data_IF_306393187473
#
_entry.id   IF_306393187473
#
_cell.length_a   1.000
_cell.length_b   1.000
_cell.length_c   1.000
_cell.angle_alpha   90.00
_cell.angle_beta   90.00
_cell.angle_gamma   90.00
#
_symmetry.space_group_name_H-M   'P 1'
#
loop_
_entity.id
_entity.type
_entity.pdbx_description
1 polymer ?
#
# COMPACT_ATOMS: atom_id res chain seq x y z
N UNK A 1 -5.81 -0.85 -4.43
CA UNK A 1 -5.61 0.86 -4.00
C UNK A 1 -5.47 0.47 -2.20
N UNK A 2 -4.52 1.06 -1.91
CA UNK A 2 -3.73 0.60 -0.88
C UNK A 2 -3.54 1.88 0.18
N UNK A 3 -4.85 1.15 1.24
CA UNK A 3 -4.31 2.34 2.57
C UNK A 3 -3.50 1.51 3.20
N UNK A 4 -2.31 2.63 3.82
CA UNK A 4 -1.38 2.74 5.05
C UNK A 4 -2.36 3.37 6.26
N UNK A 5 -2.60 2.35 7.31
CA UNK A 5 -2.61 2.79 8.79
C UNK A 5 -1.65 3.40 9.70
N UNK A 6 -1.42 3.84 10.38
CA UNK A 6 -0.80 5.00 11.33
C UNK A 6 0.11 6.24 10.63
N UNK A 7 0.49 6.81 11.70
CA UNK A 7 0.78 8.36 11.97
C UNK A 7 2.50 8.04 11.01
N UNK A 8 2.83 7.27 10.42
CA UNK A 8 4.08 7.24 10.36
C UNK A 8 4.36 7.14 8.38
N UNK A 9 5.60 8.17 8.02
CA UNK A 9 5.57 8.65 6.79
C UNK A 9 4.86 7.63 5.76
N UNK A 10 4.37 8.36 4.75
CA UNK A 10 3.81 7.45 3.71
C UNK A 10 4.66 7.21 2.33
N UNK A 11 5.85 6.44 2.93
CA UNK A 11 7.01 5.94 2.07
C UNK A 11 6.36 5.15 0.93
N UNK A 12 5.70 4.53 1.23
CA UNK A 12 5.09 3.00 0.26
C UNK A 12 4.08 3.82 -1.23
N UNK A 13 3.43 4.21 -0.31
CA UNK A 13 2.84 5.38 -1.32
C UNK A 13 3.43 6.45 -2.06
N UNK A 14 4.59 6.87 -1.57
CA UNK A 14 5.60 7.56 -2.35
C UNK A 14 6.37 7.26 -3.62
N UNK A 15 6.55 5.58 -3.60
CA UNK A 15 7.27 4.51 -4.56
C UNK A 15 6.04 4.39 -5.13
N UNK A 16 5.33 3.49 -5.03
CA UNK A 16 4.32 3.14 -5.51
C UNK A 16 3.73 4.60 -6.62
N UNK A 17 3.16 5.48 -5.82
CA UNK A 17 2.63 6.82 -6.79
C UNK A 17 3.82 7.54 -7.94
N UNK A 18 4.68 8.12 -7.01
CA UNK A 18 5.96 8.92 -7.67
C UNK A 18 6.65 7.64 -8.49
N UNK A 19 7.36 7.01 -8.28
CA UNK A 19 8.08 5.64 -8.81
C UNK A 19 7.17 5.38 -9.86
N UNK A 20 6.65 4.18 -9.81
CA UNK A 20 5.94 3.37 -10.45
C UNK A 20 4.34 4.25 -11.24
N UNK A 21 3.99 5.42 -10.70
CA UNK A 21 2.77 5.85 -11.28
C UNK A 21 3.15 6.57 -12.73
N UNK A 22 4.56 7.56 -12.31
CA UNK A 22 5.40 8.60 -12.60
C UNK A 22 6.59 8.55 -13.04
N UNK A 23 6.94 7.15 -13.18
CA UNK A 23 8.28 7.25 -13.40
C UNK A 23 9.48 7.66 -12.70
N UNK A 24 9.49 8.10 -11.76
CA UNK A 24 10.60 8.68 -10.85
C UNK A 24 11.52 7.30 -10.42
N UNK A 25 13.25 7.28 -11.01
CA UNK A 25 13.79 6.31 -10.44
C UNK A 25 13.75 6.31 -8.82
N UNK A 26 13.59 4.54 -8.49
CA UNK A 26 13.64 4.02 -7.54
C UNK A 26 14.55 4.64 -6.65
N UNK A 27 15.76 4.65 -7.21
CA UNK A 27 16.94 4.89 -6.18
C UNK A 27 17.05 6.80 -5.74
N UNK A 28 16.53 7.39 -6.62
CA UNK A 28 16.23 9.36 -6.49
C UNK A 28 14.94 8.79 -5.15
N UNK A 29 14.03 8.27 -5.04
CA UNK A 29 13.36 7.94 -3.95
C UNK A 29 13.89 7.39 -2.72
N UNK A 30 14.43 6.40 -3.02
CA UNK A 30 15.70 5.98 -2.08
C UNK A 30 16.42 6.75 -1.29
N UNK A 31 16.98 7.66 -2.03
CA UNK A 31 18.03 8.71 -1.17
C UNK A 31 17.39 9.63 -0.48
N UNK A 32 16.07 10.09 -1.49
CA UNK A 32 16.02 11.36 -0.44
C UNK A 32 14.57 10.48 0.84
N UNK A 33 14.46 9.24 0.71
CA UNK A 33 13.68 8.36 1.69
C UNK A 33 14.49 8.47 3.04
N UNK A 34 15.86 7.98 2.80
CA UNK A 34 17.01 8.14 3.80
C UNK A 34 17.47 9.15 4.46
N UNK A 35 17.54 10.43 3.39
CA UNK A 35 17.24 11.80 3.98
C UNK A 35 16.53 11.91 4.73
N UNK A 36 15.42 12.07 4.66
CA UNK A 36 14.55 12.60 5.47
C UNK A 36 14.26 11.80 6.87
N UNK A 37 14.34 10.34 6.67
CA UNK A 37 13.84 9.29 7.93
C UNK A 37 14.59 8.87 8.31
N UNK A 38 15.69 9.15 8.29
CA UNK A 38 17.13 7.60 8.23
C UNK A 38 17.27 6.39 8.30
N UNK A 39 16.97 5.72 9.56
CA UNK A 39 16.75 4.19 9.40
C UNK A 39 15.30 3.94 9.88
N UNK A 40 14.52 4.35 9.89
CA UNK A 40 13.02 4.48 10.50
C UNK A 40 12.44 3.74 9.68
N UNK A 41 11.86 2.79 9.44
CA UNK A 41 10.50 2.16 9.24
C UNK A 41 9.71 1.19 9.54
N UNK A 42 8.92 1.47 9.10
CA UNK A 42 7.24 0.68 9.43
C UNK A 42 8.00 -0.73 9.79
N UNK A 43 7.06 -1.55 11.51
CA UNK A 43 8.10 -2.65 11.66
C UNK A 43 6.70 -3.78 10.60
N UNK A 44 5.92 -2.79 10.05
CA UNK A 44 4.66 -4.00 9.57
C UNK A 44 3.92 -3.09 8.51
N UNK A 45 3.64 -3.41 7.22
CA UNK A 45 2.87 -2.42 6.40
C UNK A 45 1.99 -3.70 5.56
N UNK A 46 0.72 -3.52 5.78
CA UNK A 46 -1.05 -4.04 5.36
C UNK A 46 -0.84 -3.79 3.78
N UNK A 47 -0.78 -4.44 3.07
CA UNK A 47 -1.55 -4.07 1.34
C UNK A 47 -2.58 -4.69 1.29
N UNK A 48 -3.60 -3.59 1.28
CA UNK A 48 -5.04 -4.07 0.90
C UNK A 48 -4.49 -4.18 -1.24
N UNK A 49 -4.30 -5.47 -1.51
CA UNK A 49 -4.34 -5.92 -2.63
C UNK A 49 -5.94 -6.15 -3.38
N UNK A 50 -6.28 -5.64 -4.35
CA UNK A 50 -7.56 -5.56 -5.43
C UNK A 50 -7.13 -5.54 -7.13
N UNK A 51 -8.30 -5.91 -7.71
CA UNK A 51 -8.28 -5.43 -9.46
C UNK A 51 -8.68 -4.26 -8.99
N UNK A 52 -8.44 -3.21 -10.16
CA UNK A 52 -8.52 -1.99 -10.36
C UNK A 52 -9.70 -1.88 -10.55
N UNK A 53 -10.36 -2.73 -11.16
CA UNK A 53 -12.22 -2.56 -12.08
C UNK A 53 -12.90 -2.53 -10.42
N UNK A 54 -12.49 -3.49 -9.72
CA UNK A 54 -12.98 -3.62 -8.37
C UNK A 54 -12.99 -2.55 -7.31
N UNK A 55 -11.46 -1.72 -7.34
CA UNK A 55 -11.42 -0.99 -6.64
C UNK A 55 -12.48 0.28 -6.82
N UNK A 56 -12.41 0.79 -8.11
CA UNK A 56 -12.84 2.21 -8.80
C UNK A 56 -14.62 1.43 -8.91
N UNK A 57 -14.96 0.52 -8.95
CA UNK A 57 -16.75 0.28 -8.76
C UNK A 57 -16.73 0.59 -7.36
N UNK A 58 -16.07 0.11 -6.29
CA UNK A 58 -16.10 0.61 -4.89
C UNK A 58 -15.86 2.05 -4.65
N UNK A 59 -15.10 2.53 -5.25
CA UNK A 59 -14.87 4.14 -5.32
C UNK A 59 -15.44 5.10 -5.39
N UNK A 60 -16.38 4.62 -6.84
CA UNK A 60 -17.42 5.33 -7.64
C UNK A 60 -18.77 5.16 -6.65
N UNK A 61 -19.18 3.98 -6.06
CA UNK A 61 -20.50 3.48 -5.60
C UNK A 61 -19.91 4.86 -3.67
N UNK A 62 -18.99 4.90 -3.62
CA UNK A 62 -18.92 5.95 -2.48
C UNK A 62 -19.05 7.25 -2.68
N UNK A 63 -19.20 7.76 -3.84
CA UNK A 63 -19.38 9.55 -3.90
C UNK A 63 -18.44 9.63 -5.47
N UNK A 64 -18.46 10.96 -5.25
CA UNK A 64 -17.56 11.63 -6.37
C UNK A 64 -16.04 11.37 -6.26
N UNK A 65 -15.59 11.31 -7.66
CA UNK A 65 -14.17 10.79 -8.08
C UNK A 65 -13.76 11.42 -7.61
N UNK A 66 -12.15 11.67 -6.72
CA UNK A 66 -11.13 12.62 -6.44
C UNK A 66 -10.19 12.70 -7.63
N UNK A 67 -9.56 13.67 -7.56
CA UNK A 67 -8.33 14.08 -8.99
C UNK A 67 -7.66 12.64 -8.90
N UNK A 68 -7.40 11.69 -8.16
CA UNK A 68 -6.24 11.02 -8.17
C UNK A 68 -7.27 9.36 -9.52
N UNK A 69 -8.65 10.13 -9.24
CA UNK A 69 -9.32 8.64 -10.59
C UNK A 69 -9.24 9.20 -11.67
N UNK A 70 -8.81 10.46 -12.18
CA UNK A 70 -8.48 10.65 -13.38
C UNK A 70 -6.99 10.20 -13.73
N UNK A 71 -6.39 9.70 -13.44
CA UNK A 71 -5.32 9.32 -13.83
C UNK A 71 -5.42 7.31 -14.53
N UNK A 72 -5.09 7.61 -15.86
CA UNK A 72 -5.87 6.45 -16.88
C UNK A 72 -4.76 4.64 -15.88
N UNK A 73 -6.29 3.39 -16.09
CA UNK A 73 -5.46 2.33 -15.71
C UNK A 73 -4.44 1.95 -15.67
N UNK A 74 -3.55 2.01 -16.40
CA UNK A 74 -1.90 2.16 -16.91
C UNK A 74 -1.25 2.49 -15.41
N UNK A 75 -1.62 3.93 -14.62
CA UNK A 75 -0.66 4.34 -13.61
C UNK A 75 -1.41 3.66 -12.48
N UNK A 76 -2.49 3.14 -12.13
CA UNK A 76 -3.20 1.67 -10.93
C UNK A 76 -2.60 0.57 -11.29
N UNK A 77 -2.60 -0.05 -12.50
CA UNK A 77 -1.58 -1.26 -12.50
C UNK A 77 0.21 -0.81 -12.33
N UNK A 78 0.83 -0.07 -12.54
CA UNK A 78 2.09 0.30 -12.30
C UNK A 78 1.95 0.54 -10.54
N UNK A 79 1.49 1.41 -10.02
CA UNK A 79 1.19 1.29 -8.71
C UNK A 79 1.13 0.30 -7.80
N UNK A 80 0.28 -0.71 -8.40
CA UNK A 80 -0.24 -1.93 -7.69
C UNK A 80 0.64 -2.88 -8.17
N UNK A 81 1.39 -3.04 -9.01
CA UNK A 81 3.09 -3.76 -9.31
C UNK A 81 3.87 -3.53 -8.52
N UNK A 82 3.65 -2.66 -8.14
CA UNK A 82 5.10 -1.92 -7.06
C UNK A 82 4.99 -1.96 -5.99
N UNK A 83 3.93 -1.50 -5.86
CA UNK A 83 3.37 -2.97 -4.32
C UNK A 83 3.87 -4.18 -4.02
N UNK A 84 3.93 -5.31 -5.26
CA UNK A 84 3.79 -6.51 -4.59
C UNK A 84 5.14 -6.38 -5.25
N UNK A 85 5.94 -5.86 -5.57
CA UNK A 85 7.33 -6.24 -6.02
C UNK A 85 8.02 -5.73 -4.52
N UNK A 86 7.47 -5.28 -3.94
CA UNK A 86 7.98 -4.27 -2.74
C UNK A 86 7.62 -5.70 -1.57
N UNK A 87 6.39 -6.13 -1.57
CA UNK A 87 5.59 -6.95 -0.38
C UNK A 87 6.74 -8.81 -0.92
N UNK A 88 7.01 -8.64 -2.26
CA UNK A 88 7.87 -9.85 -2.32
C UNK A 88 9.20 -9.85 -2.08
N UNK A 89 10.19 -8.22 -2.17
CA UNK A 89 11.29 -8.13 -2.02
C UNK A 89 11.53 -8.10 -0.31
N UNK A 90 10.36 -7.84 0.67
CA UNK A 90 10.63 -7.57 1.85
C UNK A 90 9.46 -7.94 2.95
N UNK A 91 9.30 -9.53 2.65
CA UNK A 91 8.27 -10.44 2.89
C UNK A 91 8.24 -10.26 4.72
N UNK A 92 9.14 -9.88 5.55
CA UNK A 92 9.15 -9.60 6.56
C UNK A 92 8.41 -8.83 7.13
N UNK A 93 8.39 -7.24 6.04
CA UNK A 93 7.40 -6.26 6.57
C UNK A 93 6.72 -6.06 6.49
N UNK A 94 6.18 -6.88 4.68
CA UNK A 94 4.68 -6.56 4.25
C UNK A 94 3.71 -7.56 4.48
N UNK A 95 2.56 -7.70 4.63
CA UNK A 95 1.48 -8.41 4.57
C UNK A 95 0.85 -8.25 3.19
N UNK A 96 0.48 -8.73 2.67
CA UNK A 96 -0.67 -9.11 1.63
C UNK A 96 -2.24 -9.50 2.11
N UNK A 97 -3.16 -8.13 1.84
CA UNK A 97 -4.51 -9.06 2.24
C UNK A 97 -5.53 -8.62 1.17
N UNK A 98 -6.02 -9.67 0.71
CA UNK A 98 -6.75 -9.75 -0.51
C UNK A 98 -8.05 -9.02 -0.09
N UNK A 99 -8.01 -8.07 -0.90
CA UNK A 99 -9.31 -6.87 -0.37
C UNK A 99 -10.06 -7.02 -1.53
N UNK A 100 -10.28 -7.84 -2.38
CA UNK A 100 -10.96 -8.21 -3.54
C UNK A 100 -12.33 -8.48 -3.11
N UNK A 101 -12.29 -10.10 -1.60
CA UNK A 101 -13.11 -10.39 -0.73
C UNK A 101 -14.35 -9.68 -0.28
N UNK A 102 -15.03 -9.91 0.34
CA UNK A 102 -15.87 -9.08 1.13
C UNK A 102 -15.72 -8.84 2.23
N UNK A 103 -16.27 -7.48 3.28
CA UNK A 103 -15.79 -6.84 3.89
C UNK A 103 -15.16 -7.76 5.40
N UNK A 104 -16.37 -8.72 5.23
CA UNK A 104 -16.29 -9.54 6.69
C UNK A 104 -14.95 -10.84 6.46
N UNK A 105 -15.20 -10.98 5.21
CA UNK A 105 -13.59 -12.03 4.84
C UNK A 105 -12.66 -11.04 4.89
N UNK A 106 -12.37 -9.75 4.45
CA UNK A 106 -11.07 -8.81 5.04
C UNK A 106 -11.26 -8.86 6.23
N UNK A 107 -11.76 -8.20 7.21
CA UNK A 107 -11.88 -8.45 8.47
C UNK A 107 -11.20 -9.99 9.14
N UNK A 108 -11.57 -10.82 8.56
CA UNK A 108 -11.25 -12.56 8.81
C UNK A 108 -9.18 -12.58 8.84
N UNK A 109 -9.03 -11.68 7.78
CA UNK A 109 -7.89 -11.47 7.84
C UNK A 109 -6.99 -10.69 8.39
N UNK A 110 -7.98 -9.78 8.88
CA UNK A 110 -7.06 -9.17 9.70
C UNK A 110 -7.07 -9.23 10.91
N UNK A 111 -7.97 -9.89 11.34
CA UNK A 111 -8.23 -10.88 12.81
C UNK A 111 -6.91 -11.61 13.04
N UNK A 112 -6.72 -12.87 12.17
CA UNK A 112 -5.28 -13.31 12.01
C UNK A 112 -3.80 -12.85 12.28
N UNK A 113 -4.29 -11.63 12.11
CA UNK A 113 -2.70 -10.91 11.99
C UNK A 113 -2.64 -10.39 13.28
N UNK A 114 -3.54 -9.75 14.09
CA UNK A 114 -3.99 -8.71 14.98
C UNK A 114 -3.22 -9.76 16.22
N UNK A 115 -2.74 -10.73 16.84
CA UNK A 115 -1.56 -11.33 17.61
C UNK A 115 -0.49 -10.80 16.99
N UNK A 116 0.21 -10.96 15.98
CA UNK A 116 1.49 -11.05 15.18
C UNK A 116 1.36 -8.81 15.28
N UNK A 117 0.85 -7.89 15.46
CA UNK A 117 0.88 -7.09 15.47
C UNK A 117 0.91 -6.36 17.11
N UNK A 118 -0.05 -7.34 18.03
CA UNK A 118 0.33 -7.20 19.18
C UNK A 118 1.90 -7.16 19.76
N UNK A 119 2.38 -8.09 19.01
CA UNK A 119 3.58 -8.69 19.65
C UNK A 119 4.56 -7.63 19.44
N UNK A 120 4.62 -7.13 17.80
CA UNK A 120 5.36 -6.15 17.42
C UNK A 120 5.33 -4.75 18.03
N UNK A 121 4.16 -4.03 18.55
CA UNK A 121 3.92 -3.13 19.38
C UNK A 121 4.10 -3.06 20.88
N UNK A 122 4.55 -4.43 21.67
CA UNK A 122 5.10 -4.34 22.84
C UNK A 122 6.67 -4.32 23.27
N UNK A 123 7.35 -4.32 21.67
CA UNK A 123 8.85 -4.00 21.92
C UNK A 123 9.55 -2.75 21.56
#
# INVERSE_FOLDING_TARGET
MVFTLGSIPKQDATYAYQGGGRGLPHERIATLETFVQGTLRPDLTLVFDLPIEVGMARASARGRLDRFEQEGRRFFDAVRSTYLERARLEPGRYRLIDAAQTLEQVQGQLDVLVPELLVLHRG
#
